data_IF_572344978884
#
_entry.id   IF_572344978884
#
_cell.length_a   1.000
_cell.length_b   1.000
_cell.length_c   1.000
_cell.angle_alpha   90.00
_cell.angle_beta   90.00
_cell.angle_gamma   90.00
#
_symmetry.space_group_name_H-M   'P 1'
#
loop_
_entity.id
_entity.type
_entity.pdbx_description
1 polymer ?
#
# COMPACT_ATOMS: atom_id res chain seq x y z
N UNK A 1 -6.36 16.94 1.36
CA UNK A 1 -5.79 18.40 2.89
C UNK A 1 -7.10 17.67 3.87
N UNK A 2 -7.64 16.98 3.47
CA UNK A 2 -8.93 16.59 4.85
C UNK A 2 -9.47 15.32 5.44
N UNK A 3 -8.39 14.70 5.43
CA UNK A 3 -8.50 13.10 6.05
C UNK A 3 -7.65 13.05 7.65
N UNK A 4 -7.28 14.32 8.00
CA UNK A 4 -6.49 14.50 8.97
C UNK A 4 -7.71 15.00 10.05
N UNK A 5 -8.38 15.52 9.86
CA UNK A 5 -9.83 16.07 11.06
C UNK A 5 -10.89 15.03 11.61
N UNK A 6 -10.99 13.73 11.03
CA UNK A 6 -12.42 12.51 10.92
C UNK A 6 -11.93 11.32 11.78
N UNK A 7 -10.36 11.36 12.62
CA UNK A 7 -9.97 10.18 13.23
C UNK A 7 -9.90 9.16 12.26
N UNK A 8 -9.84 9.34 11.20
CA UNK A 8 -9.53 8.27 10.12
C UNK A 8 -8.14 7.63 10.55
N UNK A 9 -7.64 6.02 10.53
CA UNK A 9 -6.79 5.68 10.83
C UNK A 9 -5.73 5.27 8.96
N UNK A 10 -4.99 5.84 8.89
CA UNK A 10 -4.52 5.65 7.85
C UNK A 10 -3.74 4.27 7.59
N UNK A 11 -4.34 3.61 6.45
CA UNK A 11 -3.47 1.75 6.67
C UNK A 11 -2.46 1.69 6.11
N UNK A 12 -1.43 1.17 6.00
CA UNK A 12 -0.61 0.50 4.90
C UNK A 12 -0.42 -1.07 5.21
N UNK A 13 0.85 -1.41 4.58
CA UNK A 13 1.06 -2.76 4.67
C UNK A 13 2.28 -3.08 4.49
N UNK A 14 3.03 -3.91 5.32
CA UNK A 14 4.41 -4.51 5.01
C UNK A 14 5.35 -4.44 3.50
N UNK A 15 4.07 -5.11 2.68
CA UNK A 15 4.47 -5.39 1.37
C UNK A 15 4.47 -3.60 1.06
N UNK A 16 3.89 -2.46 0.88
CA UNK A 16 4.05 -1.34 0.21
C UNK A 16 5.42 -0.82 0.78
N UNK A 17 5.74 -1.08 2.59
CA UNK A 17 6.76 -0.63 3.15
C UNK A 17 7.78 -1.48 2.15
N UNK A 18 8.04 -2.68 2.26
CA UNK A 18 9.25 -3.24 1.74
C UNK A 18 9.08 -2.77 -0.16
N UNK A 19 8.30 -2.73 -0.29
CA UNK A 19 8.52 -1.63 -2.26
C UNK A 19 8.78 -0.58 -1.92
N UNK A 20 8.52 0.37 -0.90
CA UNK A 20 9.01 1.75 -0.88
C UNK A 20 10.94 1.68 -0.20
N UNK A 21 10.88 0.59 0.22
CA UNK A 21 12.46 0.50 1.09
C UNK A 21 13.15 0.51 -0.15
N UNK A 22 12.61 -0.80 -0.99
CA UNK A 22 13.57 -1.17 -2.71
C UNK A 22 13.48 0.05 -3.19
N UNK A 23 12.19 0.92 -3.74
CA UNK A 23 12.36 2.12 -4.64
C UNK A 23 12.98 3.10 -3.78
N UNK A 24 13.93 3.79 -2.75
CA UNK A 24 14.11 4.43 -2.38
C UNK A 24 15.38 4.14 -2.18
N UNK A 25 16.09 2.86 -2.10
CA UNK A 25 17.37 2.35 -2.52
C UNK A 25 17.52 2.37 -3.48
N UNK A 26 16.91 1.94 -4.76
CA UNK A 26 17.43 1.75 -5.81
C UNK A 26 15.86 1.78 -6.54
N UNK A 27 15.59 2.79 -7.50
CA UNK A 27 16.62 3.53 -8.29
C UNK A 27 16.91 5.16 -7.96
N UNK A 28 16.26 5.27 -6.39
CA UNK A 28 16.12 6.63 -6.12
C UNK A 28 17.46 7.21 -5.02
N UNK A 29 18.48 5.79 -4.65
CA UNK A 29 19.66 6.05 -4.39
C UNK A 29 19.63 6.97 -2.91
N UNK A 30 18.77 7.16 -2.43
CA UNK A 30 18.87 7.72 -1.03
C UNK A 30 19.83 6.81 -0.22
N UNK A 31 20.42 7.57 0.92
CA UNK A 31 20.66 6.85 1.59
C UNK A 31 19.91 6.22 2.85
N UNK A 32 21.09 5.37 2.82
CA UNK A 32 20.19 4.21 3.94
C UNK A 32 20.00 4.48 5.32
N UNK A 33 20.56 5.28 6.07
CA UNK A 33 20.09 6.15 7.57
C UNK A 33 18.89 6.98 7.06
N UNK A 34 18.48 7.61 5.82
CA UNK A 34 17.06 8.23 5.46
C UNK A 34 16.31 7.15 5.52
N UNK A 35 16.09 6.51 4.78
CA UNK A 35 15.31 5.39 4.51
C UNK A 35 14.85 4.50 5.91
N UNK A 36 16.40 4.41 6.78
CA UNK A 36 15.64 3.21 7.66
C UNK A 36 15.00 4.78 8.92
N UNK A 37 15.22 5.85 9.00
CA UNK A 37 14.60 6.81 9.79
C UNK A 37 12.80 7.07 9.31
N UNK A 38 12.41 6.97 7.66
CA UNK A 38 11.28 7.47 7.48
C UNK A 38 10.48 6.38 7.76
N UNK A 39 11.31 4.68 7.71
CA UNK A 39 10.49 3.57 8.14
C UNK A 39 9.64 3.29 9.55
N UNK A 40 11.31 3.90 9.92
CA UNK A 40 10.57 3.55 11.25
C UNK A 40 9.51 4.54 12.16
N UNK A 41 10.02 5.79 11.91
CA UNK A 41 8.62 7.11 11.67
C UNK A 41 7.19 6.65 11.38
N UNK A 42 6.67 5.95 10.10
CA UNK A 42 6.10 5.13 9.27
C UNK A 42 5.97 4.21 10.05
N UNK A 43 6.06 3.27 10.97
CA UNK A 43 5.95 1.90 11.89
C UNK A 43 5.81 2.41 13.38
N UNK A 44 5.97 3.59 14.08
CA UNK A 44 5.90 4.23 15.12
C UNK A 44 4.69 5.04 15.53
N UNK A 45 3.69 5.68 14.22
CA UNK A 45 3.21 6.83 13.99
C UNK A 45 1.85 6.50 14.80
N UNK A 46 1.37 6.74 15.26
CA UNK A 46 0.21 6.76 15.81
C UNK A 46 -1.38 6.68 15.29
N UNK A 47 -0.79 7.97 13.97
CA UNK A 47 -1.75 7.63 12.88
C UNK A 47 -2.07 6.72 11.65
N UNK A 48 -0.89 6.05 11.26
CA UNK A 48 -0.55 4.80 10.64
C UNK A 48 -0.90 3.42 11.46
N UNK A 49 -1.40 2.25 10.85
CA UNK A 49 -1.54 1.17 10.84
C UNK A 49 -0.93 0.24 10.01
N UNK A 50 0.50 -0.49 10.04
CA UNK A 50 1.20 -0.88 9.53
C UNK A 50 0.32 -2.48 9.67
N UNK A 51 -0.50 -3.07 8.93
CA UNK A 51 -0.89 -4.40 8.87
C UNK A 51 0.02 -5.81 7.96
N UNK A 52 0.29 -6.55 8.74
CA UNK A 52 1.16 -7.75 8.30
C UNK A 52 0.37 -8.26 7.28
N UNK A 53 0.34 -8.84 6.34
CA UNK A 53 0.21 -9.88 4.93
C UNK A 53 0.39 -10.77 5.88
N UNK A 54 -0.54 -11.71 6.14
CA UNK A 54 -1.10 -13.22 6.45
C UNK A 54 -0.58 -13.67 5.16
N UNK A 55 -0.17 -14.82 5.68
CA UNK A 55 -0.56 -16.24 4.55
C UNK A 55 -1.36 -16.20 3.74
N UNK A 56 -2.91 -16.20 4.18
CA UNK A 56 -4.11 -15.80 3.90
C UNK A 56 -4.25 -14.81 2.77
N UNK A 57 -3.92 -13.50 2.96
CA UNK A 57 -4.07 -12.37 2.27
C UNK A 57 -3.12 -12.98 0.98
N UNK A 58 -1.56 -13.31 1.32
CA UNK A 58 -1.13 -13.56 0.24
C UNK A 58 -1.40 -14.49 -0.77
N UNK A 59 -2.05 -15.16 -0.29
CA UNK A 59 -2.86 -16.41 -1.04
C UNK A 59 -3.53 -15.83 -2.11
N UNK A 60 -4.45 -14.86 -1.75
CA UNK A 60 -5.55 -14.11 -1.96
C UNK A 60 -5.01 -12.92 -3.32
N UNK A 61 -3.71 -12.85 -2.92
CA UNK A 61 -3.02 -11.52 -3.43
C UNK A 61 -2.36 -11.88 -5.03
N UNK A 62 -2.10 -13.40 -4.77
CA UNK A 62 -1.32 -14.34 -5.83
C UNK A 62 -2.60 -14.85 -6.93
N UNK A 63 -3.25 -15.55 -6.04
CA UNK A 63 -4.98 -15.61 -7.00
C UNK A 63 -5.09 -14.42 -7.59
N UNK A 64 -5.29 -13.41 -7.36
CA UNK A 64 -5.87 -12.45 -7.72
C UNK A 64 -4.85 -11.85 -9.25
N UNK A 65 -3.37 -11.84 -8.49
CA UNK A 65 -2.36 -11.71 -9.70
C UNK A 65 -2.32 -12.94 -10.79
N UNK A 66 -2.13 -13.85 -10.71
CA UNK A 66 -2.48 -14.80 -11.34
C UNK A 66 -3.54 -14.64 -12.50
N UNK A 67 -4.58 -14.41 -11.84
CA UNK A 67 -6.05 -13.94 -12.52
C UNK A 67 -5.87 -12.89 -13.55
N UNK A 68 -5.53 -12.04 -13.55
CA UNK A 68 -5.26 -10.69 -13.88
C UNK A 68 -4.23 -10.30 -15.23
N UNK A 69 -3.94 -11.45 -16.11
CA UNK A 69 -2.88 -11.22 -17.07
C UNK A 69 -3.31 -10.09 -18.15
N UNK A 70 -4.45 -9.37 -17.87
CA UNK A 70 -4.71 -8.36 -18.74
C UNK A 70 -4.30 -7.14 -17.98
N UNK A 71 -3.83 -6.99 -16.84
CA UNK A 71 -3.26 -5.58 -16.14
C UNK A 71 -2.02 -5.71 -15.79
N UNK A 72 -1.92 -4.77 -15.91
CA UNK A 72 -0.17 -4.69 -15.39
C UNK A 72 0.31 -4.39 -14.06
N UNK A 73 -0.63 -5.17 -12.74
CA UNK A 73 -0.59 -4.64 -11.40
C UNK A 73 0.50 -5.44 -11.10
N UNK A 74 0.66 -5.03 -10.08
CA UNK A 74 2.20 -5.41 -9.06
C UNK A 74 1.62 -6.50 -8.22
N UNK A 75 2.13 -7.44 -7.59
CA UNK A 75 1.60 -8.15 -6.38
C UNK A 75 1.75 -7.17 -5.37
N UNK A 76 2.11 -6.34 -5.27
CA UNK A 76 1.85 -5.06 -4.13
C UNK A 76 0.69 -4.29 -4.27
N UNK A 77 0.28 -3.85 -5.24
CA UNK A 77 -0.50 -3.73 -5.73
C UNK A 77 -1.95 -4.51 -4.97
N UNK A 78 -2.02 -5.82 -5.80
CA UNK A 78 -2.82 -7.15 -5.79
C UNK A 78 -3.18 -7.20 -3.62
N UNK A 79 -2.27 -7.41 -3.55
CA UNK A 79 -2.35 -7.28 -2.03
C UNK A 79 -3.10 -6.09 -1.20
N UNK A 80 -2.93 -5.00 -2.03
CA UNK A 80 -3.35 -3.39 -1.47
C UNK A 80 -4.97 -3.78 -1.87
N UNK A 81 -5.35 -4.46 -2.83
CA UNK A 81 -7.02 -4.62 -3.40
C UNK A 81 -7.41 -5.27 -2.48
N UNK A 82 -6.71 -6.87 -2.03
CA UNK A 82 -7.46 -7.67 -1.27
C UNK A 82 -7.75 -7.23 0.08
N UNK A 83 -6.26 -6.84 0.84
CA UNK A 83 -6.69 -5.70 2.42
C UNK A 83 -7.85 -4.91 2.15
N UNK A 84 -7.75 -3.83 1.30
CA UNK A 84 -9.05 -2.52 1.01
C UNK A 84 -10.31 -3.30 0.89
N UNK A 85 -10.66 -4.35 -0.06
CA UNK A 85 -11.86 -4.63 -0.10
C UNK A 85 -12.24 -6.19 1.39
N UNK A 86 -10.77 -6.78 1.89
CA UNK A 86 -11.35 -7.25 3.26
C UNK A 86 -12.01 -6.45 4.35
N UNK A 87 -11.43 -4.93 4.49
CA UNK A 87 -11.48 -4.41 5.51
C UNK A 87 -12.54 -3.13 4.82
N UNK A 88 -13.45 -3.22 4.14
CA UNK A 88 -14.32 -2.39 3.44
C UNK A 88 -13.93 -0.87 3.17
N UNK A 89 -12.25 -0.50 2.68
CA UNK A 89 -11.80 0.15 2.04
C UNK A 89 -12.15 0.59 0.94
N UNK A 90 -12.77 1.78 0.61
CA UNK A 90 -13.45 2.71 -0.56
C UNK A 90 -11.91 3.65 -1.09
N UNK A 91 -11.30 4.31 0.09
CA UNK A 91 -10.48 5.25 -0.59
C UNK A 91 -8.84 5.26 -0.33
N UNK A 92 -8.23 5.24 -1.32
CA UNK A 92 -6.76 5.08 -1.75
C UNK A 92 -6.10 6.26 -1.95
N UNK A 93 -4.81 6.34 -0.96
CA UNK A 93 -3.96 7.71 -0.96
C UNK A 93 -2.66 7.45 -2.49
N UNK A 94 -3.07 7.43 -2.86
CA UNK A 94 -1.73 7.02 -4.26
C UNK A 94 -2.79 7.85 -5.85
N UNK A 95 -1.64 7.97 -6.34
CA UNK A 95 -2.23 9.03 -7.77
C UNK A 95 -2.31 8.10 -8.87
N UNK A 96 -1.67 6.17 -8.59
CA UNK A 96 -2.01 5.29 -9.37
C UNK A 96 -3.49 5.12 -9.79
N UNK A 97 -3.65 4.99 -10.96
CA UNK A 97 -4.62 4.53 -11.60
C UNK A 97 -4.96 2.83 -11.73
N UNK A 98 -4.16 2.07 -11.13
CA UNK A 98 -4.48 0.72 -10.83
C UNK A 98 -5.57 -0.07 -9.88
N UNK A 99 -5.30 1.33 -8.86
CA UNK A 99 -6.74 1.43 -7.75
C UNK A 99 -7.85 1.67 -8.23
N UNK A 100 -8.24 2.61 -9.09
CA UNK A 100 -9.19 2.95 -9.97
C UNK A 100 -9.74 2.19 -10.89
N UNK A 101 -8.40 1.19 -11.79
CA UNK A 101 -9.32 0.04 -12.26
C UNK A 101 -9.85 -1.30 -11.37
N UNK A 102 -9.28 -1.35 -10.25
CA UNK A 102 -9.62 -2.74 -9.09
C UNK A 102 -10.88 -1.93 -8.64
N UNK A 103 -11.20 -0.48 -9.07
CA UNK A 103 -12.49 -0.27 -8.31
C UNK A 103 -12.83 0.80 -7.37
N UNK A 104 -11.54 1.07 -6.57
CA UNK A 104 -11.28 2.21 -5.77
C UNK A 104 -11.41 4.03 -5.96
N UNK A 105 -11.15 4.37 -5.25
CA UNK A 105 -11.02 5.94 -4.96
C UNK A 105 -10.00 6.48 -4.81
N UNK A 106 -9.06 7.05 -6.26
CA UNK A 106 -7.99 7.87 -5.47
C UNK A 106 -8.34 8.77 -5.17
N UNK A 107 -7.50 9.39 -3.85
CA UNK A 107 -7.54 11.05 -3.00
C UNK A 107 -6.80 11.67 -3.71
N UNK A 108 -5.26 11.40 -4.56
CA UNK A 108 -4.59 12.30 -4.78
C UNK A 108 -4.88 12.26 -5.98
N UNK A 109 -4.81 13.17 -6.60
CA UNK A 109 -5.43 14.03 -8.17
C UNK A 109 -4.58 15.01 -8.81
#
# INVERSE_FOLDING_TARGET
RNSRQQGHRLITTNYVIAELAALLNSPLHIPRPLIINLINNLKTSIWIEVLHISSELDNQAWQLFSQRLDKNWSLVDCSSFVVMKRYGIQEALTTDHHFEQAGFNCLLK
#
